data_IF_458930350312
#
_entry.id   IF_458930350312
#
_cell.length_a   1.000
_cell.length_b   1.000
_cell.length_c   1.000
_cell.angle_alpha   90.00
_cell.angle_beta   90.00
_cell.angle_gamma   90.00
#
_symmetry.space_group_name_H-M   'P 1'
#
loop_
_entity.id
_entity.type
_entity.pdbx_description
1 polymer ?
#
# COMPACT_ATOMS: atom_id res chain seq x y z
N UNK A 1 -16.96 -47.40 19.81
CA UNK A 1 -16.20 -48.02 18.33
C UNK A 1 -17.22 -47.10 16.64
N UNK A 2 -17.22 -46.17 16.10
CA UNK A 2 -17.09 -46.17 14.59
C UNK A 2 -18.01 -46.84 13.67
N UNK A 3 -18.51 -45.80 12.74
CA UNK A 3 -17.83 -44.79 12.27
C UNK A 3 -18.73 -44.11 11.82
N UNK A 4 -18.43 -43.05 11.01
CA UNK A 4 -18.93 -41.40 10.68
C UNK A 4 -19.52 -41.59 9.16
N UNK A 5 -20.09 -41.05 8.56
CA UNK A 5 -20.86 -41.03 7.36
C UNK A 5 -20.51 -39.47 6.81
N UNK A 6 -19.45 -38.89 6.07
CA UNK A 6 -19.13 -38.04 5.59
C UNK A 6 -18.61 -38.12 4.46
N UNK A 7 -19.45 -38.37 2.97
CA UNK A 7 -18.50 -38.32 2.15
C UNK A 7 -18.75 -36.89 1.09
N UNK A 8 -18.08 -36.66 0.23
CA UNK A 8 -17.33 -35.27 -0.04
C UNK A 8 -17.57 -35.30 -1.60
N UNK A 9 -18.58 -33.47 -1.79
CA UNK A 9 -18.34 -32.60 -2.90
C UNK A 9 -17.09 -32.78 -3.28
N UNK A 10 -17.16 -33.16 -4.37
CA UNK A 10 -15.58 -32.87 -5.38
C UNK A 10 -16.42 -31.93 -6.39
N UNK A 11 -15.66 -30.79 -6.40
CA UNK A 11 -15.89 -30.18 -7.21
C UNK A 11 -15.07 -30.08 -8.53
N UNK A 12 -15.54 -30.74 -9.76
CA UNK A 12 -14.61 -30.95 -10.50
C UNK A 12 -13.83 -29.52 -11.34
N UNK A 13 -12.72 -28.71 -11.13
CA UNK A 13 -11.89 -27.62 -12.08
C UNK A 13 -11.62 -28.38 -13.31
N UNK A 14 -12.40 -27.75 -14.08
CA UNK A 14 -11.79 -27.50 -15.74
C UNK A 14 -10.69 -27.42 -15.52
N UNK A 15 -9.54 -27.43 -16.02
CA UNK A 15 -8.51 -26.62 -16.04
C UNK A 15 -8.07 -26.71 -17.63
N UNK A 16 -7.92 -25.13 -17.76
CA UNK A 16 -8.08 -24.63 -19.42
C UNK A 16 -6.85 -24.19 -19.23
N UNK A 17 -6.20 -25.03 -19.96
CA UNK A 17 -4.38 -25.03 -20.61
C UNK A 17 -4.28 -24.25 -22.01
N UNK A 18 -4.05 -23.12 -21.80
CA UNK A 18 -3.26 -21.68 -22.60
C UNK A 18 -1.85 -21.82 -22.96
N UNK A 19 -1.84 -22.41 -24.22
CA UNK A 19 -0.80 -22.84 -24.90
C UNK A 19 -0.41 -21.02 -25.74
N UNK A 20 0.47 -20.55 -25.20
CA UNK A 20 0.75 -19.24 -26.52
C UNK A 20 1.73 -20.02 -27.93
N UNK A 21 1.03 -20.09 -29.06
CA UNK A 21 2.00 -20.14 -30.09
C UNK A 21 2.22 -19.02 -30.19
N UNK A 22 3.74 -18.56 -31.18
CA UNK A 22 4.38 -17.59 -31.45
C UNK A 22 3.90 -16.46 -32.26
N UNK A 23 2.86 -16.41 -32.93
CA UNK A 23 2.10 -15.49 -33.72
C UNK A 23 0.42 -14.98 -33.54
N UNK A 24 0.58 -14.99 -32.32
CA UNK A 24 -0.63 -14.07 -31.16
C UNK A 24 -1.90 -14.55 -31.47
N UNK A 25 -2.23 -15.31 -32.06
CA UNK A 25 -3.55 -16.68 -32.08
C UNK A 25 -4.08 -17.23 -31.33
N UNK A 26 -4.72 -16.94 -30.24
CA UNK A 26 -5.80 -18.12 -29.27
C UNK A 26 -6.70 -18.90 -30.22
N UNK A 27 -6.86 -20.03 -29.67
CA UNK A 27 -7.48 -21.04 -30.46
C UNK A 27 -8.27 -21.69 -29.29
N UNK A 28 -9.67 -21.93 -29.78
CA UNK A 28 -10.68 -22.80 -28.20
C UNK A 28 -10.83 -24.17 -29.18
N UNK A 29 -10.10 -25.24 -28.83
CA UNK A 29 -10.48 -26.26 -29.57
C UNK A 29 -11.30 -27.12 -28.27
N UNK A 30 -12.49 -27.51 -28.51
CA UNK A 30 -13.67 -27.81 -27.89
C UNK A 30 -13.76 -29.58 -28.58
N UNK A 31 -12.98 -30.49 -28.26
CA UNK A 31 -13.45 -32.15 -28.46
C UNK A 31 -14.89 -32.17 -28.85
N UNK A 32 -15.86 -32.34 -29.81
CA UNK A 32 -17.11 -32.93 -29.43
C UNK A 32 -17.12 -33.76 -30.69
N UNK A 33 -17.99 -35.15 -30.65
CA UNK A 33 -18.07 -36.02 -31.84
C UNK A 33 -19.00 -35.46 -32.75
N UNK A 34 -18.73 -35.92 -33.75
CA UNK A 34 -19.30 -36.55 -35.10
C UNK A 34 -20.13 -35.38 -36.24
N UNK A 35 -19.90 -35.40 -36.88
CA UNK A 35 -20.39 -35.31 -38.51
C UNK A 35 -21.85 -34.57 -38.59
N UNK A 36 -21.03 -33.30 -39.56
CA UNK A 36 -21.73 -32.97 -40.40
C UNK A 36 -21.62 -31.50 -40.54
N UNK A 37 -21.29 -31.33 -42.19
CA UNK A 37 -21.29 -30.30 -42.63
C UNK A 37 -20.43 -28.84 -43.07
N UNK A 38 -19.45 -28.66 -43.48
CA UNK A 38 -19.05 -26.90 -43.13
C UNK A 38 -19.99 -25.98 -44.34
N UNK A 39 -20.69 -24.79 -43.39
CA UNK A 39 -20.60 -23.88 -44.32
C UNK A 39 -19.66 -22.55 -43.58
N UNK A 40 -18.94 -22.44 -44.41
CA UNK A 40 -18.11 -20.95 -44.03
C UNK A 40 -18.62 -19.48 -44.06
N UNK A 41 -19.41 -19.22 -42.82
CA UNK A 41 -19.92 -17.68 -42.83
C UNK A 41 -18.56 -16.71 -41.99
N UNK A 42 -17.52 -16.20 -42.81
CA UNK A 42 -17.15 -14.89 -42.10
C UNK A 42 -17.32 -13.79 -41.81
N UNK A 43 -17.41 -13.65 -40.84
CA UNK A 43 -17.77 -12.22 -39.94
C UNK A 43 -16.24 -11.44 -39.47
N UNK A 44 -15.87 -10.37 -40.17
CA UNK A 44 -14.91 -10.07 -40.16
C UNK A 44 -15.10 -8.46 -39.21
N UNK A 45 -15.15 -9.07 -37.61
CA UNK A 45 -15.34 -7.79 -37.35
C UNK A 45 -14.00 -6.66 -37.05
N UNK A 46 -14.36 -5.63 -37.27
CA UNK A 46 -12.62 -4.73 -37.58
C UNK A 46 -12.58 -4.03 -35.86
N UNK A 47 -11.72 -4.97 -35.48
CA UNK A 47 -10.72 -3.77 -34.03
C UNK A 47 -10.01 -2.21 -34.19
N UNK A 48 -11.10 -1.20 -34.12
CA UNK A 48 -11.03 -0.07 -33.79
C UNK A 48 -10.55 0.03 -32.07
N UNK A 49 -9.18 0.06 -32.15
CA UNK A 49 -8.77 0.49 -30.82
C UNK A 49 -8.86 2.49 -30.74
N UNK A 50 -9.85 2.65 -29.84
CA UNK A 50 -10.43 4.39 -29.29
C UNK A 50 -9.34 4.53 -28.69
N UNK A 51 -8.62 5.35 -28.39
CA UNK A 51 -7.44 5.75 -27.57
C UNK A 51 -8.18 6.79 -26.53
N UNK A 52 -9.20 6.50 -25.63
CA UNK A 52 -9.76 7.79 -24.83
C UNK A 52 -9.97 6.87 -23.46
N UNK A 53 -9.63 6.23 -22.75
CA UNK A 53 -9.36 5.48 -21.65
C UNK A 53 -8.94 5.84 -20.50
N UNK A 54 -8.24 7.14 -20.66
CA UNK A 54 -7.98 8.21 -19.70
C UNK A 54 -9.10 9.35 -19.38
N UNK A 55 -10.39 8.84 -19.51
CA UNK A 55 -10.89 10.02 -18.84
C UNK A 55 -11.43 10.66 -17.26
N UNK A 56 -10.64 10.96 -16.84
CA UNK A 56 -10.72 11.25 -15.27
C UNK A 56 -11.93 11.09 -14.37
N UNK A 57 -11.71 9.73 -13.96
CA UNK A 57 -12.95 9.51 -12.62
C UNK A 57 -12.51 10.25 -12.03
N UNK A 58 -13.19 12.06 -11.91
CA UNK A 58 -13.14 12.55 -10.90
C UNK A 58 -14.30 12.32 -10.08
N UNK A 59 -14.21 11.13 -8.72
CA UNK A 59 -15.07 10.43 -7.68
C UNK A 59 -15.49 11.50 -6.85
N UNK A 60 -16.73 12.19 -7.42
CA UNK A 60 -17.45 12.95 -6.71
C UNK A 60 -17.82 12.86 -5.26
N UNK A 61 -17.23 12.74 -4.25
CA UNK A 61 -17.30 12.13 -3.05
C UNK A 61 -18.57 13.54 -2.05
N UNK A 62 -19.56 13.00 -1.70
CA UNK A 62 -21.05 13.75 -1.13
C UNK A 62 -20.30 14.89 0.22
N UNK A 63 -20.46 16.03 -0.01
CA UNK A 63 -20.31 17.00 1.05
C UNK A 63 -20.99 16.62 2.14
N UNK A 64 -20.27 15.88 3.42
CA UNK A 64 -21.20 16.01 4.80
C UNK A 64 -19.95 16.22 5.37
N UNK A 65 -20.20 17.71 5.50
CA UNK A 65 -19.24 18.30 6.35
C UNK A 65 -17.77 18.72 5.45
N UNK A 66 -16.87 19.80 5.13
CA UNK A 66 -16.12 20.10 3.98
C UNK A 66 -15.00 19.78 5.07
N UNK A 67 -14.56 18.42 4.89
CA UNK A 67 -13.26 17.85 5.42
C UNK A 67 -12.08 18.70 5.20
N UNK A 68 -11.41 19.43 6.13
CA UNK A 68 -10.74 20.61 5.91
C UNK A 68 -9.03 20.06 5.20
N UNK A 69 -9.18 19.11 5.25
CA UNK A 69 -7.32 18.68 5.06
C UNK A 69 -7.39 17.73 3.73
N UNK A 70 -6.85 18.01 2.93
CA UNK A 70 -6.12 16.33 1.59
C UNK A 70 -5.03 15.54 2.60
N UNK A 71 -5.62 14.10 1.69
CA UNK A 71 -4.02 13.48 1.75
C UNK A 71 -3.80 13.13 1.00
N UNK A 72 -2.60 14.14 0.06
CA UNK A 72 -1.81 14.24 -0.63
C UNK A 72 -1.02 12.89 -1.52
N UNK A 73 -0.38 12.13 -0.55
CA UNK A 73 0.07 10.91 -1.05
C UNK A 73 1.12 10.17 0.04
N UNK A 74 1.76 9.06 -0.70
CA UNK A 74 2.72 8.78 0.58
C UNK A 74 3.89 9.46 0.50
N UNK A 75 4.51 9.34 1.83
CA UNK A 75 5.99 10.22 2.41
C UNK A 75 6.39 8.59 2.57
N UNK A 76 6.23 8.07 3.20
CA UNK A 76 7.19 6.55 3.46
C UNK A 76 6.46 5.24 3.49
N UNK A 77 7.31 4.11 3.55
CA UNK A 77 6.51 3.16 3.77
C UNK A 77 7.47 2.45 4.28
N UNK A 78 7.52 2.00 5.84
CA UNK A 78 8.39 1.93 7.37
C UNK A 78 8.28 0.38 7.43
N UNK A 79 9.42 -0.55 6.91
CA UNK A 79 9.29 -2.10 6.49
C UNK A 79 10.78 -2.84 7.91
N UNK A 80 10.41 -3.28 8.93
CA UNK A 80 10.68 -4.13 9.94
C UNK A 80 11.35 -5.01 10.30
N UNK A 81 12.75 -5.36 10.69
CA UNK A 81 13.63 -6.55 10.81
C UNK A 81 14.13 -6.69 11.55
N UNK A 82 14.71 -7.81 12.51
CA UNK A 82 15.64 -7.93 13.64
C UNK A 82 16.94 -7.84 13.13
N UNK A 83 17.46 -7.66 11.59
CA UNK A 83 18.82 -7.70 10.99
C UNK A 83 18.66 -7.15 9.21
N UNK A 84 18.58 -6.10 8.94
CA UNK A 84 18.53 -5.11 7.94
C UNK A 84 19.71 -5.45 6.32
N UNK A 85 20.20 -6.82 6.74
CA UNK A 85 21.28 -6.74 6.12
C UNK A 85 20.63 -7.48 4.69
N UNK A 86 19.76 -8.58 4.64
CA UNK A 86 18.93 -9.05 3.56
C UNK A 86 18.15 -8.03 2.93
N UNK A 87 17.39 -6.89 3.93
CA UNK A 87 16.71 -6.16 2.88
C UNK A 87 17.53 -4.83 2.16
N UNK A 88 18.71 -4.61 2.80
CA UNK A 88 19.61 -3.57 2.47
C UNK A 88 20.24 -4.16 0.92
N UNK A 89 20.77 -5.69 1.17
CA UNK A 89 21.09 -5.95 -0.29
C UNK A 89 19.80 -6.40 -1.64
N UNK A 90 18.54 -6.47 -1.04
CA UNK A 90 17.57 -6.31 -1.83
C UNK A 90 16.93 -4.73 -2.39
N UNK A 91 17.58 -4.33 -1.33
CA UNK A 91 16.48 -2.79 -1.76
C UNK A 91 18.43 -1.76 -2.66
N UNK A 92 19.30 -1.96 -1.90
CA UNK A 92 20.19 -1.20 -2.22
C UNK A 92 20.81 -2.00 -3.65
N UNK A 93 21.10 -2.94 -3.33
CA UNK A 93 22.03 -3.95 -4.53
C UNK A 93 21.07 -4.24 -5.60
N UNK A 94 20.09 -4.58 -5.33
CA UNK A 94 19.30 -5.40 -6.26
C UNK A 94 18.39 -4.35 -7.21
N UNK A 95 17.66 -3.74 -6.41
CA UNK A 95 16.77 -2.78 -6.80
C UNK A 95 17.69 -1.12 -7.71
N UNK A 96 18.53 -1.00 -6.69
CA UNK A 96 19.60 0.08 -6.88
C UNK A 96 18.76 1.13 -6.25
N UNK A 97 18.07 1.15 -5.18
CA UNK A 97 17.34 2.29 -4.02
C UNK A 97 18.37 2.91 -3.35
N UNK A 98 18.79 4.25 -3.60
CA UNK A 98 19.79 5.17 -3.11
C UNK A 98 19.34 5.13 -1.39
N UNK A 99 20.18 4.55 -0.39
CA UNK A 99 20.44 5.11 0.89
C UNK A 99 20.70 6.71 0.83
N UNK A 100 19.64 7.49 1.89
CA UNK A 100 20.05 8.80 1.25
C UNK A 100 20.34 9.34 3.22
N UNK A 101 20.26 8.54 3.74
CA UNK A 101 20.46 8.76 5.28
C UNK A 101 20.20 7.39 6.56
N UNK A 102 20.40 8.08 7.63
CA UNK A 102 20.14 6.71 8.88
C UNK A 102 19.86 7.58 9.92
N UNK A 103 18.70 7.48 10.50
CA UNK A 103 18.23 7.63 11.98
C UNK A 103 18.16 6.57 12.99
N UNK A 104 18.72 7.21 14.20
CA UNK A 104 19.01 6.27 15.61
C UNK A 104 18.19 7.08 16.80
N UNK A 105 17.07 6.09 17.00
CA UNK A 105 16.72 6.73 18.14
C UNK A 105 16.75 5.26 19.45
N UNK A 106 17.55 5.84 20.58
CA UNK A 106 17.70 4.97 21.94
C UNK A 106 16.05 5.17 22.41
N UNK A 107 15.06 6.43 22.56
CA UNK A 107 13.50 6.41 23.09
C UNK A 107 13.01 6.09 22.00
N UNK A 108 12.81 5.40 20.84
CA UNK A 108 11.91 5.07 20.05
C UNK A 108 12.18 3.21 20.01
N UNK A 109 13.74 2.99 20.49
CA UNK A 109 14.00 1.58 19.92
C UNK A 109 13.96 1.15 18.52
N UNK A 110 14.76 2.30 17.61
CA UNK A 110 14.77 1.84 16.03
C UNK A 110 16.51 2.55 15.98
N UNK A 111 16.98 1.52 15.01
CA UNK A 111 18.30 1.83 14.15
C UNK A 111 17.55 1.97 12.41
N UNK A 112 17.23 3.03 11.85
CA UNK A 112 16.94 2.76 10.43
C UNK A 112 17.52 3.48 9.85
N UNK A 113 17.63 2.79 8.49
CA UNK A 113 18.34 2.95 6.92
C UNK A 113 17.26 3.56 6.24
N UNK A 114 17.34 5.08 5.28
CA UNK A 114 16.35 6.11 5.05
C UNK A 114 16.87 5.50 3.60
N UNK A 115 15.52 4.80 2.82
CA UNK A 115 16.07 4.76 1.11
C UNK A 115 15.41 5.89 0.72
N UNK A 116 15.50 6.27 -0.71
CA UNK A 116 14.66 7.31 -1.75
C UNK A 116 14.15 6.82 -2.68
N UNK A 117 13.03 6.36 -3.07
CA UNK A 117 12.47 5.98 -4.62
C UNK A 117 11.66 7.35 -4.86
N UNK A 118 12.40 7.96 -6.21
CA UNK A 118 12.32 8.56 -7.25
C UNK A 118 13.27 10.19 -7.02
N UNK A 119 13.14 11.28 -7.90
CA UNK A 119 14.33 12.29 -7.49
C UNK A 119 14.27 12.94 -6.38
N UNK A 120 15.61 13.22 -6.06
CA UNK A 120 15.82 14.01 -4.79
C UNK A 120 14.73 15.49 -5.00
N UNK A 121 14.11 15.80 -4.22
CA UNK A 121 13.42 16.79 -3.89
C UNK A 121 11.91 16.81 -5.02
N UNK A 122 12.05 15.89 -5.62
CA UNK A 122 10.34 15.58 -6.59
C UNK A 122 9.11 15.22 -5.30
N UNK A 123 8.22 16.17 -5.23
CA UNK A 123 7.27 16.09 -4.49
C UNK A 123 6.24 14.39 -4.71
N UNK A 124 7.00 13.79 -5.37
CA UNK A 124 6.24 12.56 -5.65
C UNK A 124 7.37 11.57 -5.06
N UNK A 125 9.09 11.93 -4.40
CA UNK A 125 9.76 10.86 -4.05
C UNK A 125 8.82 10.38 -2.41
N UNK A 126 9.35 9.19 -2.54
CA UNK A 126 8.73 8.15 -1.17
C UNK A 126 9.77 7.27 -0.39
N UNK A 127 10.02 8.04 0.93
CA UNK A 127 11.26 7.10 1.60
C UNK A 127 10.53 5.65 1.68
N UNK A 128 11.81 4.50 2.08
CA UNK A 128 11.69 3.65 2.58
C UNK A 128 12.39 3.09 3.56
N UNK A 129 12.30 2.75 4.40
CA UNK A 129 12.63 3.19 6.02
C UNK A 129 12.57 1.73 6.40
N UNK A 130 13.95 1.13 6.48
CA UNK A 130 14.68 -0.36 6.92
C UNK A 130 14.52 -0.09 8.63
N UNK A 131 14.32 -0.58 9.22
CA UNK A 131 14.00 -0.43 10.34
C UNK A 131 14.26 -1.80 11.31
N UNK A 132 15.72 -1.48 12.52
CA UNK A 132 16.17 -2.56 13.14
C UNK A 132 15.74 -1.85 14.06
N UNK A 133 15.75 -2.99 15.37
CA UNK A 133 15.32 -2.11 16.87
C UNK A 133 17.11 -2.44 17.43
N UNK A 134 17.43 -1.53 18.57
CA UNK A 134 18.26 -1.17 18.59
C UNK A 134 18.37 -2.32 19.98
N UNK A 135 17.54 -2.82 20.40
CA UNK A 135 17.43 -3.60 21.44
C UNK A 135 16.05 -4.53 21.56
N UNK A 136 16.15 -5.62 20.75
CA UNK A 136 15.36 -6.37 19.98
C UNK A 136 13.99 -7.01 21.18
N UNK A 137 14.56 -7.34 22.59
CA UNK A 137 13.93 -7.05 24.00
C UNK A 137 12.86 -5.84 24.39
N UNK A 138 13.71 -4.55 23.72
CA UNK A 138 12.32 -3.54 24.31
C UNK A 138 11.55 -3.14 23.29
N UNK A 139 10.26 -2.39 23.82
CA UNK A 139 9.25 -1.87 23.48
C UNK A 139 9.79 -0.33 22.91
N UNK A 140 9.47 0.01 21.60
CA UNK A 140 8.66 -0.32 20.47
C UNK A 140 9.04 -1.35 19.61
N UNK A 141 8.79 -2.02 19.35
CA UNK A 141 9.14 -3.70 18.56
C UNK A 141 9.02 -3.09 17.28
N UNK A 142 9.84 -2.85 16.96
CA UNK A 142 9.69 -1.75 15.24
C UNK A 142 9.84 -2.78 13.90
N UNK A 143 10.53 -4.31 14.34
CA UNK A 143 10.56 -5.35 13.55
C UNK A 143 8.91 -5.77 13.59
N UNK A 144 7.93 -5.41 14.09
CA UNK A 144 6.70 -6.69 14.17
C UNK A 144 5.70 -5.27 14.54
N UNK A 145 4.68 -5.02 13.19
CA UNK A 145 4.80 -6.43 12.16
C UNK A 145 5.95 -5.42 11.72
N UNK A 146 6.51 -6.68 10.64
CA UNK A 146 7.89 -6.65 9.71
C UNK A 146 7.17 -5.19 8.18
N UNK A 147 5.85 -5.07 8.46
CA UNK A 147 5.17 -3.99 7.03
C UNK A 147 5.06 -3.00 8.28
N UNK A 148 5.86 -1.88 9.05
CA UNK A 148 5.57 -1.60 10.49
C UNK A 148 4.40 -0.68 10.16
N UNK A 149 4.50 0.61 9.45
CA UNK A 149 3.64 1.54 9.08
C UNK A 149 3.50 2.64 7.67
N UNK A 150 2.97 2.85 7.10
CA UNK A 150 2.64 3.58 5.93
C UNK A 150 2.53 5.13 6.28
N UNK A 151 3.14 6.18 6.12
CA UNK A 151 3.13 7.21 6.19
C UNK A 151 2.35 8.25 5.45
N UNK A 152 1.65 8.99 5.45
CA UNK A 152 0.87 10.08 4.49
C UNK A 152 1.15 11.63 4.58
N UNK A 153 1.58 12.13 3.61
CA UNK A 153 1.60 13.39 3.60
C UNK A 153 0.13 14.26 3.35
N UNK A 154 -0.32 15.01 4.45
CA UNK A 154 -1.18 15.86 4.92
C UNK A 154 -1.22 17.24 4.73
N UNK A 155 -1.66 17.83 4.01
CA UNK A 155 -1.70 19.68 4.04
C UNK A 155 -1.69 20.69 5.01
N UNK A 156 -3.27 19.93 5.89
CA UNK A 156 -2.98 20.49 7.23
C UNK A 156 -3.18 19.66 8.48
N UNK A 157 -2.12 19.18 9.24
CA UNK A 157 -2.22 17.95 10.01
C UNK A 157 -2.78 17.98 11.01
N UNK A 158 -2.96 19.64 11.96
CA UNK A 158 -3.74 20.08 12.89
C UNK A 158 -5.51 20.03 12.59
N UNK A 159 -5.53 20.59 11.67
CA UNK A 159 -6.81 20.55 11.02
C UNK A 159 -7.05 19.18 10.55
N UNK A 160 -6.33 18.32 10.03
CA UNK A 160 -6.88 16.77 9.95
C UNK A 160 -7.38 16.18 11.15
N UNK A 161 -5.83 16.41 12.38
CA UNK A 161 -6.37 16.09 13.63
C UNK A 161 -7.79 16.24 14.54
N UNK A 162 -7.68 17.24 14.56
CA UNK A 162 -8.98 17.50 14.87
C UNK A 162 -10.10 17.30 14.05
N UNK A 163 -10.39 17.23 13.05
CA UNK A 163 -11.44 16.53 12.58
C UNK A 163 -11.89 15.45 12.31
N UNK A 164 -10.31 14.36 12.32
CA UNK A 164 -10.61 13.39 12.20
C UNK A 164 -10.70 12.69 14.02
N UNK A 165 -9.67 13.19 14.84
CA UNK A 165 -10.41 12.96 16.32
C UNK A 165 -12.04 12.90 16.23
N UNK A 166 -12.87 14.48 16.13
CA UNK A 166 -14.11 14.43 16.08
C UNK A 166 -15.08 12.92 15.03
N UNK A 167 -14.71 12.87 14.11
CA UNK A 167 -15.44 11.30 13.57
C UNK A 167 -14.96 10.46 13.99
N UNK A 168 -14.11 9.98 15.45
CA UNK A 168 -13.75 8.78 16.29
C UNK A 168 -12.79 8.15 15.89
N UNK A 169 -11.90 8.75 15.07
CA UNK A 169 -10.13 8.17 15.29
C UNK A 169 -9.53 8.22 16.08
N UNK A 170 -9.03 6.85 16.76
CA UNK A 170 -8.06 6.77 17.56
C UNK A 170 -6.51 6.71 17.09
N UNK A 171 -6.02 7.91 17.57
CA UNK A 171 -4.84 8.23 17.60
C UNK A 171 -3.94 7.18 18.28
N UNK A 172 -2.84 7.51 18.35
CA UNK A 172 -1.18 7.20 19.08
C UNK A 172 -1.52 8.20 20.29
N UNK A 173 -0.81 7.99 21.60
CA UNK A 173 -0.46 8.39 22.65
C UNK A 173 1.43 9.63 22.17
N UNK A 174 1.01 10.75 22.43
CA UNK A 174 1.88 11.32 22.13
C UNK A 174 1.50 12.55 20.89
N UNK A 175 0.70 12.71 20.55
CA UNK A 175 0.16 13.86 19.80
C UNK A 175 0.61 14.47 18.33
N UNK A 176 0.83 15.59 18.21
CA UNK A 176 1.65 16.12 17.01
C UNK A 176 3.11 16.48 17.54
N UNK A 177 4.28 15.55 17.04
CA UNK A 177 5.57 15.93 17.62
C UNK A 177 6.71 15.96 16.04
N UNK A 178 7.61 16.14 15.93
CA UNK A 178 8.59 15.85 15.46
C UNK A 178 9.10 14.60 14.88
N UNK A 179 8.99 14.15 13.79
CA UNK A 179 9.33 12.73 13.24
C UNK A 179 10.79 12.49 12.75
N UNK A 180 11.12 11.89 12.33
CA UNK A 180 12.69 11.26 12.01
C UNK A 180 13.57 12.13 10.71
N UNK A 181 12.99 12.46 9.88
CA UNK A 181 12.81 13.26 8.70
C UNK A 181 12.71 14.73 8.83
N UNK A 182 12.59 14.99 10.44
CA UNK A 182 11.59 16.89 11.18
C UNK A 182 10.24 17.49 10.37
N UNK A 183 9.86 16.47 9.92
CA UNK A 183 8.43 16.99 9.44
C UNK A 183 7.68 16.97 11.04
N UNK A 184 6.52 17.47 11.32
CA UNK A 184 5.45 17.15 12.20
C UNK A 184 4.19 16.25 11.95
N UNK A 185 4.20 15.13 12.87
CA UNK A 185 3.67 13.85 12.44
C UNK A 185 2.77 13.33 13.66
N UNK A 186 1.96 12.48 13.03
CA UNK A 186 1.09 12.14 14.31
C UNK A 186 1.02 10.27 14.05
N UNK A 187 0.09 9.86 14.48
CA UNK A 187 -0.22 8.53 14.16
C UNK A 187 -1.63 7.83 14.67
N UNK A 188 -2.10 6.93 13.15
CA UNK A 188 -3.20 6.19 13.59
C UNK A 188 -3.49 5.12 14.58
N UNK A 189 -3.79 4.81 15.08
CA UNK A 189 -3.66 3.59 16.00
C UNK A 189 -4.22 2.37 15.29
N UNK A 190 -3.54 1.39 15.34
CA UNK A 190 -4.05 0.29 14.49
C UNK A 190 -5.65 -0.29 14.59
N UNK A 191 -6.04 -0.18 15.93
CA UNK A 191 -7.01 -0.40 16.06
C UNK A 191 -7.75 0.72 16.72
N UNK A 192 -9.19 0.30 16.40
CA UNK A 192 -9.97 1.19 16.86
C UNK A 192 -10.57 0.71 19.14
N UNK A 193 -11.35 1.91 19.58
CA UNK A 193 -11.54 1.45 21.20
C UNK A 193 -12.92 1.93 21.20
N UNK A 194 -13.33 1.90 22.17
CA UNK A 194 -15.00 2.33 22.71
C UNK A 194 -14.84 3.96 22.80
N UNK A 195 -14.21 4.34 22.82
CA UNK A 195 -14.22 5.93 22.85
C UNK A 195 -14.00 6.86 21.28
N UNK A 196 -12.83 5.86 20.65
CA UNK A 196 -12.50 6.27 19.44
C UNK A 196 -12.48 5.31 18.41
N UNK A 197 -13.70 4.25 18.18
CA UNK A 197 -13.67 3.37 17.07
C UNK A 197 -13.37 3.20 15.90
N UNK A 198 -12.79 3.92 15.31
CA UNK A 198 -11.93 4.24 14.01
C UNK A 198 -10.88 4.16 13.98
N UNK A 199 -10.07 3.04 13.52
CA UNK A 199 -8.45 2.49 13.88
C UNK A 199 -7.91 2.29 12.30
N UNK A 200 -6.66 2.13 11.96
CA UNK A 200 -5.59 1.86 10.64
C UNK A 200 -6.29 0.42 10.19
N UNK A 201 -7.32 -0.02 10.99
CA UNK A 201 -7.55 -1.74 10.21
C UNK A 201 -6.61 -2.54 10.58
N UNK A 202 -5.99 -2.46 11.54
CA UNK A 202 -4.71 -3.38 11.77
C UNK A 202 -3.22 -2.49 11.25
N UNK A 203 -2.77 -1.51 10.65
CA UNK A 203 -2.26 -1.12 10.22
C UNK A 203 -1.88 -0.02 10.99
N UNK A 204 -0.55 0.38 11.29
CA UNK A 204 -0.15 1.63 11.65
C UNK A 204 -0.40 2.95 10.73
N UNK A 205 -0.65 3.43 10.83
CA UNK A 205 -0.27 4.84 9.61
C UNK A 205 0.12 6.06 10.58
N UNK A 206 0.96 6.83 9.53
CA UNK A 206 1.31 7.89 9.98
C UNK A 206 0.84 8.88 9.30
N UNK A 207 0.19 10.10 9.69
CA UNK A 207 -0.05 11.30 9.04
C UNK A 207 1.33 12.37 9.38
N UNK A 208 1.56 13.22 8.19
CA UNK A 208 2.93 13.66 8.16
C UNK A 208 2.52 14.79 7.42
N UNK A 209 2.73 16.22 8.19
CA UNK A 209 2.49 17.17 7.70
C UNK A 209 3.63 17.73 6.79
N UNK A 210 2.68 17.59 4.80
CA UNK A 210 3.52 18.09 3.95
C UNK A 210 4.09 19.37 3.85
N UNK A 211 5.39 19.71 3.45
CA UNK A 211 6.19 21.01 2.70
C UNK A 211 5.49 21.51 2.12
N UNK A 212 5.53 23.25 1.84
CA UNK A 212 5.09 23.80 0.78
C UNK A 212 5.15 22.83 -0.43
N UNK A 213 6.38 22.55 -0.62
CA UNK A 213 6.46 22.47 -2.38
C UNK A 213 5.93 21.03 -2.40
N UNK A 214 5.40 20.35 -1.78
CA UNK A 214 4.46 19.19 -1.86
C UNK A 214 3.41 19.63 -1.96
N UNK A 215 2.86 20.37 -0.81
CA UNK A 215 1.59 20.82 -1.31
C UNK A 215 1.13 21.48 -2.18
N UNK A 216 1.80 22.29 -2.62
CA UNK A 216 1.83 23.13 -4.06
C UNK A 216 1.78 22.08 -5.20
N UNK A 217 2.37 21.10 -5.12
CA UNK A 217 2.42 20.06 -6.67
C UNK A 217 1.32 18.99 -6.44
N UNK A 218 0.83 19.11 -5.28
CA UNK A 218 -0.14 17.45 -4.92
C UNK A 218 -1.48 17.74 -4.32
N UNK A 219 -1.43 19.05 -4.06
CA UNK A 219 -3.31 19.32 -4.12
C UNK A 219 -4.34 20.20 -4.95
#
# INVERSE_FOLDING_TARGET
MASIILKSVLQRMSHIILRVGGNGTARTISAVSSSITHQHLSTEVPLRFSSSWFASARRTFASNSTKPFQVLGLQQIAIGSLDNSSLSHLWCDIFGVSKIGNFKSEKENVDEDILRLGKEGSPHAVEIDLMMPIDPEKSPKVHVPSLNHIGLWVDDLPAAVEWMANQGVRFTPGGIRKGAAGHDVTFIHPKGNEKSPIGGGGVLIELVQAPQNVIDALS
#
